data_IF_202807492018
#
_entry.id   IF_202807492018
#
_cell.length_a   1.000
_cell.length_b   1.000
_cell.length_c   1.000
_cell.angle_alpha   90.00
_cell.angle_beta   90.00
_cell.angle_gamma   90.00
#
_symmetry.space_group_name_H-M   'P 1'
#
loop_
_entity.id
_entity.type
_entity.pdbx_description
1 polymer ?
#
# COMPACT_ATOMS: atom_id res chain seq x y z
N UNK A 1 -30.01 21.16 8.07
CA UNK A 1 -29.09 20.28 7.86
C UNK A 1 -27.63 21.33 7.67
N UNK A 2 -26.96 21.21 7.64
CA UNK A 2 -25.70 21.85 8.12
C UNK A 2 -24.25 21.63 6.96
N UNK A 3 -23.35 21.86 5.91
CA UNK A 3 -22.28 21.33 5.36
C UNK A 3 -20.96 21.91 6.40
N UNK A 4 -19.65 21.19 6.31
CA UNK A 4 -18.71 21.51 7.09
C UNK A 4 -17.67 20.55 6.28
N UNK A 5 -16.27 21.90 6.10
CA UNK A 5 -15.40 21.11 5.33
C UNK A 5 -14.34 21.34 6.71
N UNK A 6 -13.81 20.24 7.29
CA UNK A 6 -13.24 20.49 8.18
C UNK A 6 -11.49 19.45 7.58
N UNK A 7 -10.68 19.90 8.89
CA UNK A 7 -9.06 20.19 8.37
C UNK A 7 -8.02 20.08 9.53
N UNK A 8 -7.70 19.39 10.15
CA UNK A 8 -6.95 19.69 11.49
C UNK A 8 -7.88 20.19 12.34
N UNK A 9 -7.41 21.49 13.09
CA UNK A 9 -7.64 23.20 13.60
C UNK A 9 -8.92 23.51 12.88
N UNK A 10 -8.95 23.55 11.88
CA UNK A 10 -9.75 24.66 11.13
C UNK A 10 -11.11 24.02 10.56
N UNK A 11 -11.87 24.87 10.18
CA UNK A 11 -13.59 24.52 9.91
C UNK A 11 -14.34 25.49 9.23
N UNK A 12 -14.51 24.85 8.07
CA UNK A 12 -15.32 25.93 7.40
C UNK A 12 -16.70 25.47 6.88
N UNK A 13 -17.73 26.29 7.38
CA UNK A 13 -19.09 26.02 7.68
C UNK A 13 -19.99 26.65 6.09
N UNK A 14 -20.38 25.97 5.22
CA UNK A 14 -21.05 26.93 4.11
C UNK A 14 -21.91 27.53 4.49
N UNK A 15 -21.73 28.64 4.01
CA UNK A 15 -23.00 30.11 5.06
C UNK A 15 -24.70 29.52 4.21
N UNK A 16 -24.63 28.95 2.61
CA UNK A 16 -26.03 29.04 1.65
C UNK A 16 -25.97 27.65 1.79
N UNK A 17 -27.00 26.96 1.79
CA UNK A 17 -27.11 25.56 1.51
C UNK A 17 -27.62 25.34 -0.09
N UNK A 18 -26.50 24.33 -0.84
CA UNK A 18 -26.85 24.34 -2.03
C UNK A 18 -28.35 23.62 -2.17
N UNK A 19 -28.73 24.52 -3.76
CA UNK A 19 -29.83 23.67 -3.91
C UNK A 19 -30.11 22.19 -3.89
N UNK A 20 -28.74 21.71 -4.15
CA UNK A 20 -28.89 20.23 -4.60
C UNK A 20 -27.43 19.95 -4.30
N UNK A 21 -26.77 18.64 -4.64
CA UNK A 21 -25.49 18.16 -4.60
C UNK A 21 -25.53 16.86 -5.13
N UNK A 22 -24.72 16.39 -5.72
CA UNK A 22 -24.69 15.33 -6.88
C UNK A 22 -23.19 13.94 -5.47
N UNK A 23 -24.12 12.35 -5.56
CA UNK A 23 -23.08 11.70 -5.25
C UNK A 23 -22.95 10.55 -6.57
N UNK A 24 -21.77 10.62 -6.74
CA UNK A 24 -21.03 9.17 -8.03
C UNK A 24 -20.66 8.28 -7.15
N UNK A 25 -20.92 7.18 -6.77
CA UNK A 25 -20.10 5.82 -6.44
C UNK A 25 -20.23 4.96 -7.48
N UNK A 26 -18.52 4.90 -7.97
CA UNK A 26 -18.66 3.79 -9.02
C UNK A 26 -18.38 2.53 -8.61
N UNK A 27 -17.83 1.71 -9.71
CA UNK A 27 -16.89 0.06 -9.47
C UNK A 27 -16.14 0.30 -10.32
N UNK A 28 -15.04 -0.66 -10.02
CA UNK A 28 -14.14 -1.12 -10.98
C UNK A 28 -14.19 -1.83 -11.82
N UNK A 29 -15.78 -1.71 -12.99
CA UNK A 29 -15.38 -3.14 -13.25
C UNK A 29 -14.61 -3.60 -14.21
N UNK A 30 -14.92 -4.85 -15.03
CA UNK A 30 -13.58 -4.83 -16.51
C UNK A 30 -14.50 -5.93 -16.98
N UNK A 31 -15.03 -5.38 -17.96
CA UNK A 31 -16.10 -6.60 -19.80
C UNK A 31 -14.60 -7.30 -20.20
N UNK A 32 -14.51 -8.64 -20.40
CA UNK A 32 -13.61 -9.33 -21.15
C UNK A 32 -14.74 -10.05 -22.11
N UNK A 33 -14.69 -9.82 -23.28
CA UNK A 33 -15.22 -11.21 -23.89
C UNK A 33 -14.50 -12.09 -24.89
N UNK A 34 -15.07 -13.37 -24.16
CA UNK A 34 -15.27 -14.51 -24.36
C UNK A 34 -15.41 -15.23 -25.61
N UNK A 35 -14.87 -15.84 -26.70
CA UNK A 35 -15.49 -15.79 -28.30
C UNK A 35 -16.26 -17.34 -27.63
N UNK A 36 -16.30 -18.22 -26.75
CA UNK A 36 -17.22 -19.32 -26.59
C UNK A 36 -18.69 -18.44 -25.52
N UNK A 37 -18.43 -17.85 -24.67
CA UNK A 37 -19.22 -17.37 -24.15
C UNK A 37 -19.69 -16.08 -23.95
N UNK A 38 -19.26 -14.78 -25.23
CA UNK A 38 -19.80 -13.93 -24.92
C UNK A 38 -19.35 -12.65 -24.32
N UNK A 39 -19.72 -11.65 -24.02
CA UNK A 39 -18.86 -10.57 -22.80
C UNK A 39 -19.59 -11.25 -21.28
N UNK A 40 -18.30 -10.72 -20.52
CA UNK A 40 -18.40 -11.53 -18.98
C UNK A 40 -17.87 -9.81 -17.90
N UNK A 41 -18.81 -9.50 -17.36
CA UNK A 41 -17.81 -8.33 -16.47
C UNK A 41 -17.57 -9.07 -15.26
N UNK A 42 -16.43 -8.90 -15.18
CA UNK A 42 -15.50 -9.25 -14.13
C UNK A 42 -15.84 -7.82 -13.42
N UNK A 43 -16.16 -8.20 -11.82
CA UNK A 43 -16.66 -7.70 -11.03
C UNK A 43 -15.74 -6.98 -10.11
N UNK A 44 -15.10 -5.88 -10.06
CA UNK A 44 -13.88 -5.26 -9.57
C UNK A 44 -14.48 -4.34 -7.95
N UNK A 45 -13.78 -3.76 -7.19
CA UNK A 45 -13.77 -3.19 -6.21
C UNK A 45 -14.54 -1.62 -6.84
N UNK A 46 -15.17 -1.33 -5.43
CA UNK A 46 -15.76 0.27 -5.26
C UNK A 46 -14.66 0.73 -5.82
N UNK A 47 -14.86 2.42 -6.79
CA UNK A 47 -14.08 2.95 -6.84
C UNK A 47 -14.02 4.00 -5.81
N UNK A 48 -13.30 5.51 -6.13
CA UNK A 48 -13.78 6.62 -5.11
C UNK A 48 -15.63 7.24 -5.68
N UNK A 49 -15.83 7.14 -4.53
CA UNK A 49 -17.13 8.17 -4.68
C UNK A 49 -16.70 9.84 -4.89
N UNK A 50 -17.04 10.30 -5.65
CA UNK A 50 -17.10 11.84 -5.91
C UNK A 50 -18.75 12.05 -5.57
N UNK A 51 -18.46 13.42 -5.39
CA UNK A 51 -19.35 14.42 -4.75
C UNK A 51 -19.29 15.62 -5.12
N UNK A 52 -20.19 16.12 -5.59
CA UNK A 52 -20.31 18.02 -6.30
C UNK A 52 -21.39 18.92 -6.15
N UNK A 53 -21.27 19.94 -5.72
CA UNK A 53 -22.59 20.46 -5.12
C UNK A 53 -21.85 22.15 -5.89
N UNK A 54 -23.02 23.01 -6.09
CA UNK A 54 -22.63 24.88 -6.23
C UNK A 54 -23.50 25.44 -5.22
N UNK A 55 -22.75 26.70 -4.83
CA UNK A 55 -23.86 27.27 -4.06
C UNK A 55 -23.23 28.94 -3.91
N UNK A 56 -23.50 29.98 -3.04
CA UNK A 56 -23.03 31.05 -2.96
C UNK A 56 -22.02 31.75 -1.70
N UNK A 57 -20.98 32.66 -1.99
CA UNK A 57 -20.80 32.94 -0.78
C UNK A 57 -21.24 34.58 -0.49
N UNK A 58 -21.78 34.55 0.24
CA UNK A 58 -22.62 35.96 0.04
C UNK A 58 -21.63 37.34 0.58
N UNK A 59 -21.85 38.23 0.39
CA UNK A 59 -21.46 39.28 0.29
C UNK A 59 -21.25 39.92 1.42
N UNK A 60 -22.79 40.06 1.74
CA UNK A 60 -23.17 40.02 3.61
C UNK A 60 -23.80 39.37 4.15
N UNK A 61 -24.24 39.76 5.24
CA UNK A 61 -25.36 38.52 5.71
C UNK A 61 -27.05 38.82 4.93
N UNK A 62 -27.64 37.70 4.68
CA UNK A 62 -29.07 37.72 4.46
C UNK A 62 -29.92 37.02 4.83
N UNK A 63 -31.43 36.61 4.51
CA UNK A 63 -32.11 35.78 4.70
C UNK A 63 -32.29 34.58 4.49
N UNK A 64 -31.49 34.20 3.72
CA UNK A 64 -31.39 32.56 2.80
C UNK A 64 -29.97 32.50 3.22
N UNK A 65 -29.00 32.80 4.48
CA UNK A 65 -28.01 32.54 4.84
C UNK A 65 -28.55 31.37 6.70
N UNK A 66 -27.37 30.46 6.40
CA UNK A 66 -27.62 29.41 7.71
C UNK A 66 -27.43 30.15 8.81
N UNK A 67 -26.65 31.01 9.43
CA UNK A 67 -26.46 31.46 10.43
C UNK A 67 -25.65 32.95 10.43
N UNK A 68 -25.12 33.27 11.07
CA UNK A 68 -24.99 34.83 11.18
C UNK A 68 -23.75 34.60 12.77
N UNK A 69 -22.62 35.31 12.87
CA UNK A 69 -21.81 36.02 12.09
C UNK A 69 -21.37 35.31 10.82
N UNK A 70 -21.47 35.73 9.48
CA UNK A 70 -21.00 35.34 8.45
C UNK A 70 -19.47 35.73 8.18
N UNK A 71 -18.62 34.96 7.55
CA UNK A 71 -17.49 35.25 7.22
C UNK A 71 -17.60 35.58 5.60
N UNK A 72 -16.28 36.92 5.04
CA UNK A 72 -16.60 37.32 3.76
C UNK A 72 -16.25 36.60 2.78
N UNK A 73 -16.60 36.22 1.79
CA UNK A 73 -16.19 35.79 0.44
C UNK A 73 -15.02 35.40 -0.18
N UNK A 74 -14.10 36.06 0.48
CA UNK A 74 -13.27 35.93 0.20
C UNK A 74 -11.95 35.46 1.47
N UNK A 75 -12.72 35.32 2.48
CA UNK A 75 -12.01 34.06 3.48
C UNK A 75 -12.38 33.05 3.37
N UNK A 76 -13.98 32.86 2.70
CA UNK A 76 -14.11 31.41 2.40
C UNK A 76 -13.00 30.72 1.27
N UNK A 77 -12.85 31.60 0.49
CA UNK A 77 -11.78 31.49 -1.08
C UNK A 77 -10.87 31.10 -0.15
N UNK A 78 -9.85 31.41 0.50
CA UNK A 78 -8.72 31.29 0.89
C UNK A 78 -8.75 30.36 1.98
N UNK A 79 -9.72 29.67 2.11
CA UNK A 79 -10.17 28.78 3.17
C UNK A 79 -9.88 27.45 2.65
N UNK A 80 -10.89 27.68 1.57
CA UNK A 80 -11.03 26.37 0.82
C UNK A 80 -9.73 26.06 -0.10
N UNK A 81 -9.01 27.01 -0.86
CA UNK A 81 -7.81 26.99 -1.65
C UNK A 81 -6.59 26.35 -0.58
N UNK A 82 -6.53 26.98 0.83
CA UNK A 82 -5.67 26.54 1.41
C UNK A 82 -6.04 24.99 2.42
N UNK A 83 -7.01 24.77 2.17
CA UNK A 83 -7.74 23.23 2.37
C UNK A 83 -7.18 22.56 0.66
N UNK A 84 -7.70 22.68 -0.07
CA UNK A 84 -7.49 22.42 -1.41
C UNK A 84 -5.78 21.73 -1.60
N UNK A 85 -4.94 22.81 -1.17
CA UNK A 85 -3.69 22.73 -1.06
C UNK A 85 -3.37 21.56 -0.29
N UNK A 86 -3.55 21.47 0.99
CA UNK A 86 -3.03 20.76 1.85
C UNK A 86 -3.40 19.29 1.79
N UNK A 87 -4.55 18.89 1.14
CA UNK A 87 -5.40 17.79 1.53
C UNK A 87 -6.01 17.06 2.77
N UNK A 88 -7.11 16.23 2.37
CA UNK A 88 -7.07 15.69 4.11
C UNK A 88 -8.08 16.25 4.57
N UNK A 89 -9.29 16.62 3.72
CA UNK A 89 -10.44 17.54 4.07
C UNK A 89 -11.42 15.92 4.82
N UNK A 90 -12.12 16.44 5.79
CA UNK A 90 -13.08 15.97 6.14
C UNK A 90 -14.63 16.34 5.57
N UNK A 91 -15.37 15.90 4.78
CA UNK A 91 -16.51 16.68 4.17
C UNK A 91 -18.01 15.89 5.29
N UNK A 92 -18.65 17.09 5.84
CA UNK A 92 -19.36 16.40 6.63
C UNK A 92 -20.76 17.18 6.33
N UNK A 93 -22.13 16.62 5.97
CA UNK A 93 -23.18 16.87 5.50
C UNK A 93 -24.24 16.22 6.69
N UNK A 94 -24.80 17.31 7.50
CA UNK A 94 -25.60 16.60 8.59
C UNK A 94 -27.11 16.39 7.73
N UNK A 95 -27.49 15.26 8.66
CA UNK A 95 -28.85 14.70 7.78
C UNK A 95 -28.85 13.55 7.45
N UNK A 96 -27.67 13.67 6.27
CA UNK A 96 -26.86 12.65 5.57
C UNK A 96 -26.28 11.60 6.05
N UNK A 97 -26.29 10.92 5.26
CA UNK A 97 -24.82 9.38 5.91
C UNK A 97 -23.64 10.27 5.01
N UNK A 98 -23.16 11.04 4.51
CA UNK A 98 -21.84 11.73 3.82
C UNK A 98 -21.43 12.22 5.37
N UNK A 99 -20.28 11.59 5.69
CA UNK A 99 -19.05 11.88 6.79
C UNK A 99 -17.47 10.90 6.10
N UNK A 100 -17.38 11.76 4.97
CA UNK A 100 -15.96 10.99 4.95
C UNK A 100 -14.83 11.78 4.61
N UNK A 101 -13.48 11.93 4.40
CA UNK A 101 -12.74 12.14 4.01
C UNK A 101 -12.73 12.09 2.53
N UNK A 102 -12.03 13.37 1.81
CA UNK A 102 -11.81 13.49 0.47
C UNK A 102 -11.15 14.82 0.48
N UNK A 103 -10.61 14.80 -0.98
CA UNK A 103 -9.61 15.72 -1.68
C UNK A 103 -11.05 16.88 -2.45
N UNK A 104 -10.29 18.13 -2.72
CA UNK A 104 -11.09 19.12 -4.13
C UNK A 104 -10.36 19.13 -4.91
N UNK A 105 -11.27 18.00 -6.38
CA UNK A 105 -10.60 18.21 -7.27
C UNK A 105 -11.09 19.54 -7.99
N UNK A 106 -11.83 19.83 -7.89
CA UNK A 106 -12.09 21.33 -8.35
C UNK A 106 -13.25 22.44 -7.44
N UNK A 107 -12.48 23.43 -7.89
CA UNK A 107 -13.22 24.87 -7.06
C UNK A 107 -12.78 26.05 -7.87
N UNK A 108 -14.27 26.42 -8.47
CA UNK A 108 -14.76 27.57 -9.83
C UNK A 108 -15.49 28.33 -8.89
N UNK A 109 -15.00 29.59 -8.33
CA UNK A 109 -15.93 30.60 -8.53
C UNK A 109 -15.61 32.03 -8.95
N UNK A 110 -16.78 32.54 -8.98
CA UNK A 110 -16.75 33.61 -10.05
C UNK A 110 -17.98 34.77 -9.39
N UNK A 111 -17.95 35.90 -9.73
CA UNK A 111 -19.25 37.12 -9.82
C UNK A 111 -19.78 36.98 -10.67
N UNK A 112 -21.23 36.88 -11.04
CA UNK A 112 -21.96 37.03 -12.17
C UNK A 112 -22.52 37.93 -12.46
N UNK A 113 -23.28 39.05 -11.44
CA UNK A 113 -23.65 40.11 -11.56
C UNK A 113 -23.88 41.60 -10.87
N UNK A 114 -22.10 41.53 -10.13
CA UNK A 114 -21.82 43.11 -9.17
C UNK A 114 -22.30 42.96 -8.49
N UNK A 115 -23.34 42.26 -8.10
CA UNK A 115 -23.48 42.16 -6.05
C UNK A 115 -22.50 42.11 -5.21
N UNK A 116 -21.71 41.66 -5.74
CA UNK A 116 -20.18 40.95 -4.83
C UNK A 116 -20.97 39.43 -3.85
N UNK A 117 -21.70 38.67 -4.47
CA UNK A 117 -21.99 37.43 -3.97
C UNK A 117 -21.39 36.79 -5.43
N UNK A 118 -20.25 35.92 -4.65
CA UNK A 118 -19.51 34.81 -5.43
C UNK A 118 -20.09 33.19 -5.15
N UNK A 119 -20.79 32.97 -6.54
CA UNK A 119 -21.55 32.30 -7.11
C UNK A 119 -19.89 30.92 -6.91
N UNK A 120 -20.11 29.78 -7.09
CA UNK A 120 -19.19 28.40 -6.68
C UNK A 120 -19.71 27.49 -7.06
N UNK A 121 -18.72 26.73 -7.45
CA UNK A 121 -18.83 24.93 -7.71
C UNK A 121 -17.79 24.61 -7.30
N UNK A 122 -18.12 23.27 -6.65
CA UNK A 122 -16.91 22.01 -5.51
C UNK A 122 -17.11 20.81 -5.91
N UNK A 123 -16.30 20.28 -6.30
CA UNK A 123 -16.10 18.75 -6.67
C UNK A 123 -15.27 18.52 -5.65
N UNK A 124 -15.92 17.26 -5.26
CA UNK A 124 -14.87 16.46 -4.36
C UNK A 124 -14.55 15.21 -5.01
N UNK A 125 -13.41 14.37 -4.44
CA UNK A 125 -12.73 12.91 -4.85
C UNK A 125 -12.70 12.44 -3.41
N UNK A 126 -13.51 11.06 -2.99
CA UNK A 126 -13.56 10.61 -1.34
C UNK A 126 -11.63 10.25 -1.57
N UNK A 127 -11.09 10.69 -0.28
CA UNK A 127 -9.61 10.60 0.08
C UNK A 127 -9.72 9.16 0.78
N UNK A 128 -9.02 7.94 0.83
CA UNK A 128 -8.54 6.79 0.81
C UNK A 128 -6.82 7.46 1.44
N UNK A 129 -6.82 7.17 2.93
CA UNK A 129 -5.52 7.15 3.10
C UNK A 129 -4.95 5.82 2.74
N UNK A 130 -3.61 5.80 2.10
CA UNK A 130 -3.14 4.62 1.93
C UNK A 130 -2.38 3.92 3.07
N UNK A 131 -2.93 2.64 3.03
CA UNK A 131 -2.64 2.18 3.93
C UNK A 131 -0.89 1.72 4.41
N UNK A 132 -0.28 2.93 4.83
CA UNK A 132 1.09 2.63 5.07
C UNK A 132 1.46 1.46 6.16
N UNK A 133 1.28 0.30 5.44
CA UNK A 133 1.83 -0.69 6.51
C UNK A 133 3.50 -0.27 6.50
N UNK A 134 3.38 0.15 8.15
CA UNK A 134 5.26 0.61 8.78
C UNK A 134 5.73 -1.04 8.18
N UNK A 135 6.12 -0.73 7.03
CA UNK A 135 7.70 -1.82 6.43
C UNK A 135 8.69 -0.98 7.53
N UNK A 136 8.40 -1.57 8.57
CA UNK A 136 9.61 -1.69 9.90
C UNK A 136 11.31 -2.70 8.63
N UNK A 137 11.24 -1.51 7.97
CA UNK A 137 12.60 -1.81 7.05
C UNK A 137 13.64 -1.48 8.12
N UNK A 138 13.66 -2.96 8.75
CA UNK A 138 15.23 -3.09 9.60
C UNK A 138 16.10 -2.90 8.92
N UNK A 139 16.44 -1.92 8.50
CA UNK A 139 17.73 -1.37 7.32
C UNK A 139 18.84 -1.57 8.71
N UNK A 140 19.30 -2.75 8.51
CA UNK A 140 20.45 -3.26 8.84
C UNK A 140 21.12 -2.62 7.84
N UNK A 141 21.72 -1.82 7.55
CA UNK A 141 22.65 -1.77 6.61
C UNK A 141 23.46 -3.23 5.74
N UNK A 142 22.61 -3.75 4.84
CA UNK A 142 22.92 -5.01 4.28
C UNK A 142 24.39 -4.56 3.20
N UNK A 143 25.59 -4.47 3.65
CA UNK A 143 26.52 -4.14 2.94
C UNK A 143 26.59 -5.51 2.56
N UNK A 144 26.06 -6.38 1.20
CA UNK A 144 26.13 -7.67 1.16
C UNK A 144 26.26 -7.69 -0.48
N UNK A 145 27.15 -7.50 -1.34
CA UNK A 145 27.49 -7.59 -2.20
C UNK A 145 26.80 -9.46 -2.41
N UNK A 146 25.94 -9.25 -3.73
CA UNK A 146 25.56 -10.82 -3.83
C UNK A 146 26.69 -11.83 -3.95
N UNK A 147 27.14 -12.40 -2.81
CA UNK A 147 27.82 -13.84 -2.86
C UNK A 147 27.16 -15.05 -3.29
N UNK A 148 28.12 -15.72 -4.31
CA UNK A 148 26.64 -17.17 -4.41
C UNK A 148 26.43 -18.02 -3.38
N UNK A 149 25.59 -18.27 -3.14
CA UNK A 149 24.66 -19.14 -2.67
C UNK A 149 25.68 -20.73 -1.62
N UNK A 150 25.96 -20.13 -0.74
CA UNK A 150 27.10 -20.96 -0.17
C UNK A 150 26.20 -22.33 0.89
N UNK A 151 26.85 -23.39 0.14
CA UNK A 151 26.51 -24.80 0.51
C UNK A 151 26.58 -25.00 1.53
N UNK A 152 25.49 -24.77 2.53
CA UNK A 152 25.90 -25.48 3.59
C UNK A 152 26.72 -26.71 4.36
N UNK A 153 28.15 -26.63 5.21
CA UNK A 153 28.92 -27.86 5.70
C UNK A 153 27.88 -28.58 6.50
N UNK A 154 27.85 -29.94 6.41
CA UNK A 154 27.37 -30.67 7.63
C UNK A 154 28.81 -31.54 7.63
N UNK A 155 28.57 -32.02 9.27
CA UNK A 155 29.36 -33.17 9.94
C UNK A 155 29.07 -34.44 9.68
N UNK A 156 29.42 -35.32 9.51
CA UNK A 156 29.13 -36.71 9.71
C UNK A 156 29.85 -37.24 10.58
N UNK A 157 29.35 -38.48 11.18
CA UNK A 157 30.47 -39.20 12.05
C UNK A 157 30.11 -40.78 11.13
N UNK A 158 31.44 -41.09 11.00
CA UNK A 158 31.32 -42.67 10.44
C UNK A 158 30.98 -43.82 11.51
N UNK A 159 30.23 -44.51 10.98
CA UNK A 159 29.87 -45.78 11.54
C UNK A 159 31.07 -46.79 10.95
N UNK A 160 30.85 -47.74 12.33
CA UNK A 160 31.67 -49.17 11.95
C UNK A 160 31.06 -49.78 10.49
N UNK A 161 31.90 -50.55 9.20
CA UNK A 161 31.09 -51.11 8.48
C UNK A 161 30.88 -50.34 7.16
N UNK A 162 31.16 -48.42 7.56
CA UNK A 162 31.17 -47.23 6.68
C UNK A 162 32.01 -47.15 5.45
N UNK A 163 32.04 -46.96 4.32
CA UNK A 163 32.54 -47.09 3.43
C UNK A 163 32.36 -45.40 2.40
N UNK A 164 33.91 -44.77 2.16
CA UNK A 164 33.24 -43.05 1.64
C UNK A 164 32.18 -43.20 0.74
N UNK A 165 32.15 -44.08 -0.39
CA UNK A 165 31.01 -44.23 -1.12
C UNK A 165 29.75 -44.46 -1.35
N UNK A 166 29.64 -44.90 -0.16
CA UNK A 166 28.55 -45.16 0.88
C UNK A 166 28.04 -44.17 1.26
N UNK A 167 28.65 -43.11 1.80
CA UNK A 167 28.81 -42.12 3.12
C UNK A 167 28.26 -40.94 1.85
N UNK A 168 29.55 -40.51 0.88
CA UNK A 168 29.18 -39.49 -0.10
C UNK A 168 27.93 -39.80 -0.49
N UNK A 169 27.06 -41.33 -1.04
CA UNK A 169 25.96 -42.17 -2.24
C UNK A 169 24.89 -40.85 -0.88
N UNK A 170 24.84 -41.20 0.82
CA UNK A 170 23.73 -41.03 1.38
C UNK A 170 23.77 -39.69 1.50
N UNK A 171 24.92 -38.67 1.72
CA UNK A 171 24.75 -37.43 1.93
C UNK A 171 24.35 -36.26 0.96
N UNK A 172 25.19 -36.80 -0.03
CA UNK A 172 25.30 -35.58 -1.23
C UNK A 172 24.19 -36.06 -2.68
N UNK A 173 23.57 -37.69 -2.21
CA UNK A 173 22.75 -38.14 -3.35
C UNK A 173 23.75 -39.45 -4.36
N UNK A 174 25.10 -38.75 -4.56
CA UNK A 174 25.77 -39.50 -5.34
C UNK A 174 26.96 -40.08 -4.67
N UNK A 175 27.10 -41.38 -5.32
CA UNK A 175 28.21 -42.46 -4.86
C UNK A 175 29.83 -41.89 -5.02
N UNK A 176 30.63 -40.55 -5.54
CA UNK A 176 31.26 -40.15 -6.00
C UNK A 176 31.87 -39.97 -4.97
N UNK A 177 32.95 -40.51 -4.08
CA UNK A 177 33.70 -39.96 -3.18
C UNK A 177 34.98 -39.48 -2.83
N UNK A 178 35.49 -39.08 -4.26
CA UNK A 178 36.93 -38.57 -4.38
C UNK A 178 36.74 -37.03 -3.81
N UNK A 179 35.42 -36.08 -4.25
CA UNK A 179 35.48 -34.86 -3.59
C UNK A 179 35.27 -34.83 -2.32
N UNK A 180 34.78 -36.52 -1.46
CA UNK A 180 34.54 -36.01 -0.01
C UNK A 180 35.63 -36.56 0.34
N UNK A 181 36.55 -36.87 0.05
CA UNK A 181 38.18 -37.31 0.24
C UNK A 181 39.13 -36.43 -0.04
N UNK A 182 38.64 -35.43 -0.88
CA UNK A 182 39.48 -34.50 -0.95
C UNK A 182 39.82 -33.05 0.35
N UNK A 183 38.05 -32.94 0.38
CA UNK A 183 37.39 -32.32 1.48
C UNK A 183 38.00 -32.61 2.77
N UNK A 184 38.29 -34.05 3.10
CA UNK A 184 38.59 -34.48 4.13
C UNK A 184 40.31 -35.14 4.34
N UNK A 185 41.08 -34.55 3.58
CA UNK A 185 42.08 -35.42 3.07
C UNK A 185 43.29 -35.40 4.63
N UNK A 186 43.20 -34.38 5.26
CA UNK A 186 43.75 -33.87 6.29
C UNK A 186 43.53 -34.95 7.36
N UNK A 187 42.17 -35.34 7.64
CA UNK A 187 41.14 -36.37 8.87
C UNK A 187 41.40 -37.77 8.32
N UNK A 188 41.52 -38.01 6.82
CA UNK A 188 41.29 -39.61 6.50
C UNK A 188 43.04 -39.95 6.11
N UNK A 189 44.11 -39.07 6.40
CA UNK A 189 45.63 -39.06 5.57
C UNK A 189 45.52 -39.60 4.22
N UNK A 190 46.84 -40.45 4.25
CA UNK A 190 47.27 -40.78 2.25
C UNK A 190 46.50 -41.81 1.69
N UNK A 191 45.98 -42.45 2.65
CA UNK A 191 45.10 -43.34 2.32
C UNK A 191 43.50 -43.45 2.33
N UNK A 192 42.91 -43.47 0.98
CA UNK A 192 41.37 -43.30 1.19
C UNK A 192 40.33 -44.16 1.63
N UNK A 193 41.05 -45.41 1.72
CA UNK A 193 40.30 -46.18 2.41
C UNK A 193 40.44 -46.90 3.91
N UNK A 194 41.01 -45.29 4.66
CA UNK A 194 41.49 -46.11 6.13
C UNK A 194 40.36 -44.70 6.72
N UNK A 195 39.14 -44.95 6.77
CA UNK A 195 38.07 -44.47 7.72
C UNK A 195 37.50 -45.32 8.47
N UNK A 196 37.38 -45.15 10.09
CA UNK A 196 37.34 -45.53 11.00
C UNK A 196 36.27 -45.10 12.09
N UNK A 197 35.04 -46.30 12.38
CA UNK A 197 34.11 -45.98 13.00
C UNK A 197 34.43 -44.37 14.38
N UNK A 198 33.95 -43.56 14.68
CA UNK A 198 33.88 -42.14 15.15
C UNK A 198 34.68 -40.85 14.53
N UNK A 199 35.00 -41.16 13.36
CA UNK A 199 35.97 -40.50 12.70
C UNK A 199 35.11 -39.09 11.99
N UNK A 200 35.46 -37.90 12.15
CA UNK A 200 34.05 -36.80 11.51
C UNK A 200 34.66 -35.95 10.22
N UNK A 201 33.68 -36.54 9.06
CA UNK A 201 33.79 -35.96 8.34
C UNK A 201 32.88 -34.93 7.73
N UNK A 202 33.61 -33.62 7.11
CA UNK A 202 32.86 -32.44 6.66
C UNK A 202 32.59 -32.37 5.21
N UNK A 203 31.77 -32.19 4.69
CA UNK A 203 30.85 -32.32 3.43
C UNK A 203 30.07 -30.87 3.17
N UNK A 204 30.72 -30.35 2.62
CA UNK A 204 29.69 -28.58 2.03
C UNK A 204 29.10 -29.30 0.78
N UNK A 205 28.20 -29.34 0.55
CA UNK A 205 27.22 -29.47 -0.20
C UNK A 205 26.01 -30.36 -0.15
N UNK A 206 25.50 -30.85 1.17
CA UNK A 206 25.04 -32.24 1.97
C UNK A 206 23.42 -31.75 1.40
N UNK A 207 22.66 -32.65 0.49
CA UNK A 207 21.08 -32.33 0.71
C UNK A 207 20.39 -31.35 2.11
N UNK A 208 19.29 -30.54 2.06
CA UNK A 208 19.30 -30.24 3.35
C UNK A 208 17.62 -31.68 3.71
N UNK A 209 17.89 -32.23 4.71
CA UNK A 209 17.14 -33.11 5.10
C UNK A 209 17.36 -34.86 4.93
N UNK A 210 17.71 -35.88 6.09
CA UNK A 210 17.51 -36.36 6.73
C UNK A 210 16.57 -36.27 7.94
#
# INVERSE_FOLDING_TARGET
MEIWLRQGGNAVRIPVLPPSYSITSNQINKVVNINALGEINLIGNRGLTEISFSSIFPFAYQSYCEYFPISTPKEYIDSIEAMKLSGDIRLTITETSINMMVTIENFQYGEEDGSGDISYNLEFKEYILPNTAEVTRNEKLDTSRETPQANETVSYLVKEGDCLSAVAKKLTGKSDWKPLYEQNKDTIGNNPNLIHAGMTLLISGARKGI
#
